data_IF_188832548885
#
_entry.id   IF_188832548885
#
_cell.length_a   1.000
_cell.length_b   1.000
_cell.length_c   1.000
_cell.angle_alpha   90.00
_cell.angle_beta   90.00
_cell.angle_gamma   90.00
#
_symmetry.space_group_name_H-M   'P 1'
#
loop_
_entity.id
_entity.type
_entity.pdbx_description
1 polymer ?
#
# COMPACT_ATOMS: atom_id res chain seq x y z
N UNK A 1 -30.00 6.64 31.92
CA UNK A 1 -29.08 7.87 31.59
C UNK A 1 -29.37 7.88 29.72
N UNK A 2 -28.85 6.66 28.82
CA UNK A 2 -28.95 7.48 27.34
C UNK A 2 -30.52 7.75 27.19
N UNK A 3 -31.86 6.98 27.35
CA UNK A 3 -33.20 7.03 27.28
C UNK A 3 -33.47 8.09 27.87
N UNK A 4 -33.17 9.03 28.36
CA UNK A 4 -33.78 10.10 28.72
C UNK A 4 -32.83 11.57 29.07
N UNK A 5 -32.10 11.31 27.80
CA UNK A 5 -30.86 12.18 27.25
C UNK A 5 -31.25 12.21 25.51
N UNK A 6 -31.85 11.00 25.14
CA UNK A 6 -31.80 10.98 23.61
C UNK A 6 -32.25 12.29 22.40
N UNK A 7 -31.56 12.48 21.82
CA UNK A 7 -31.53 13.74 20.55
C UNK A 7 -31.59 14.95 21.23
N UNK A 8 -31.01 15.30 22.23
CA UNK A 8 -30.24 16.84 22.54
C UNK A 8 -29.44 17.16 21.73
N UNK A 9 -28.69 16.25 21.31
CA UNK A 9 -27.26 16.73 20.46
C UNK A 9 -27.26 16.69 19.52
N UNK A 10 -28.46 16.04 18.46
CA UNK A 10 -28.71 16.17 17.78
C UNK A 10 -29.29 17.29 17.48
N UNK A 11 -30.29 17.98 17.42
CA UNK A 11 -30.85 18.53 17.78
C UNK A 11 -30.31 20.43 17.79
N UNK A 12 -28.92 20.53 18.95
CA UNK A 12 -28.40 21.36 18.82
C UNK A 12 -27.48 21.51 17.62
N UNK A 13 -26.69 20.51 17.56
CA UNK A 13 -25.77 20.76 16.09
C UNK A 13 -26.51 20.83 15.18
N UNK A 14 -27.89 20.83 14.63
CA UNK A 14 -28.62 21.06 13.00
C UNK A 14 -29.29 22.77 14.02
N UNK A 15 -29.65 22.62 14.36
CA UNK A 15 -29.66 24.36 14.66
C UNK A 15 -28.64 25.14 14.79
N UNK A 16 -27.47 24.88 14.96
CA UNK A 16 -26.29 25.77 14.67
C UNK A 16 -25.50 25.37 13.84
N UNK A 17 -26.21 24.62 12.72
CA UNK A 17 -25.49 24.40 11.12
C UNK A 17 -26.42 25.60 10.57
N UNK A 18 -25.91 27.10 10.50
CA UNK A 18 -26.78 28.27 9.47
C UNK A 18 -25.54 27.86 8.41
N UNK A 19 -26.28 28.45 7.07
CA UNK A 19 -25.30 28.94 5.89
C UNK A 19 -23.76 29.79 6.27
N UNK A 20 -24.02 30.44 7.10
CA UNK A 20 -22.16 31.15 7.41
C UNK A 20 -21.39 30.00 7.72
N UNK A 21 -21.87 28.68 8.95
CA UNK A 21 -21.27 27.86 9.52
C UNK A 21 -20.86 26.71 8.66
N UNK A 22 -21.98 26.49 7.70
CA UNK A 22 -21.43 25.68 6.61
C UNK A 22 -20.49 26.17 5.67
N UNK A 23 -20.41 27.58 5.49
CA UNK A 23 -19.56 27.69 4.75
C UNK A 23 -17.95 27.85 4.83
N UNK A 24 -18.22 28.30 6.42
CA UNK A 24 -16.35 28.35 7.03
C UNK A 24 -16.36 27.00 7.46
N UNK A 25 -17.24 25.76 7.71
CA UNK A 25 -17.10 24.27 7.21
C UNK A 25 -16.35 23.92 6.16
N UNK A 26 -16.56 24.64 4.64
CA UNK A 26 -16.19 23.77 4.11
C UNK A 26 -14.80 24.38 3.36
N UNK A 27 -14.09 25.53 3.97
CA UNK A 27 -13.15 26.36 4.09
C UNK A 27 -12.11 25.87 4.70
N UNK A 28 -12.66 25.34 6.08
CA UNK A 28 -12.23 24.67 7.31
C UNK A 28 -11.53 22.98 6.44
N UNK A 29 -12.15 21.90 5.58
CA UNK A 29 -12.31 21.04 5.49
C UNK A 29 -11.44 20.84 4.32
N UNK A 30 -11.55 21.59 3.64
CA UNK A 30 -10.12 22.41 2.42
C UNK A 30 -9.13 22.33 3.00
N UNK A 31 -8.63 23.21 4.35
CA UNK A 31 -7.63 22.94 4.92
C UNK A 31 -6.64 21.99 5.19
N UNK A 32 -8.06 21.29 6.38
CA UNK A 32 -8.02 19.89 6.54
C UNK A 32 -7.41 18.83 5.67
N UNK A 33 -7.69 18.70 5.09
CA UNK A 33 -7.91 17.82 3.77
C UNK A 33 -6.57 18.76 2.61
N UNK A 34 -5.74 19.48 2.76
CA UNK A 34 -4.97 19.83 2.05
C UNK A 34 -3.74 19.41 3.39
N UNK A 35 -4.01 19.71 4.57
CA UNK A 35 -2.94 19.05 4.82
C UNK A 35 -2.45 17.74 5.12
N UNK A 36 -3.70 16.70 5.05
CA UNK A 36 -3.53 15.61 5.40
C UNK A 36 -3.26 15.22 3.95
N UNK A 37 -3.13 15.71 2.93
CA UNK A 37 -3.19 15.47 1.10
C UNK A 37 -1.47 15.09 0.89
N UNK A 38 -0.33 16.35 2.07
CA UNK A 38 0.73 16.57 1.65
C UNK A 38 1.78 15.46 1.67
N UNK A 39 1.14 14.43 2.89
CA UNK A 39 1.56 13.41 3.41
C UNK A 39 2.07 12.19 2.77
N UNK A 40 2.30 10.76 2.68
CA UNK A 40 2.10 9.73 1.90
C UNK A 40 1.02 9.23 1.86
N UNK A 41 -0.26 9.31 2.60
CA UNK A 41 -1.46 8.57 2.26
C UNK A 41 -2.30 8.44 1.44
N UNK A 42 -2.88 7.96 1.17
CA UNK A 42 -4.10 7.86 -0.30
C UNK A 42 -4.64 9.30 -0.33
N UNK A 43 -5.39 9.83 -1.11
CA UNK A 43 -6.38 10.54 -1.63
C UNK A 43 -7.75 10.23 -0.55
N UNK A 44 -8.42 9.20 -0.96
CA UNK A 44 -9.72 8.82 -0.24
C UNK A 44 -9.15 8.71 1.70
N UNK A 45 -8.64 8.51 1.77
CA UNK A 45 -7.73 8.47 3.22
C UNK A 45 -7.92 9.78 3.95
N UNK A 46 -7.53 10.50 3.15
CA UNK A 46 -7.22 11.99 3.60
C UNK A 46 -8.53 12.72 3.18
N UNK A 47 -9.52 12.80 2.32
CA UNK A 47 -10.69 13.03 2.97
C UNK A 47 -11.70 12.59 3.49
N UNK A 48 -11.25 10.91 4.12
CA UNK A 48 -12.79 10.80 5.34
C UNK A 48 -11.85 10.91 6.53
N UNK A 49 -10.66 10.75 6.77
CA UNK A 49 -9.98 12.06 7.78
C UNK A 49 -10.29 13.48 7.63
N UNK A 50 -10.57 13.97 6.78
CA UNK A 50 -11.11 15.24 7.19
C UNK A 50 -12.31 15.39 7.62
N UNK A 51 -13.26 14.87 6.56
CA UNK A 51 -14.72 14.47 7.18
C UNK A 51 -14.50 14.33 8.89
N UNK A 52 -13.63 13.42 9.47
CA UNK A 52 -13.78 12.85 10.73
C UNK A 52 -13.84 14.28 11.83
N UNK A 53 -12.29 14.70 11.44
CA UNK A 53 -11.66 15.87 12.36
C UNK A 53 -12.48 16.94 12.08
N UNK A 54 -13.84 17.16 10.79
CA UNK A 54 -14.11 18.60 10.85
C UNK A 54 -15.48 18.74 11.69
N UNK A 55 -15.54 17.29 11.56
CA UNK A 55 -16.78 16.93 12.36
C UNK A 55 -16.89 16.79 13.91
N UNK A 56 -15.70 16.51 14.04
CA UNK A 56 -15.70 16.31 16.03
C UNK A 56 -15.13 17.98 16.41
N UNK A 57 -14.66 18.97 15.36
CA UNK A 57 -14.07 20.45 15.87
C UNK A 57 -16.00 20.88 15.41
N UNK A 58 -16.79 20.54 14.89
CA UNK A 58 -17.82 21.42 15.29
C UNK A 58 -18.60 20.64 16.06
N UNK A 59 -18.34 19.69 16.73
CA UNK A 59 -19.30 18.78 17.45
C UNK A 59 -19.02 19.02 18.93
N UNK A 60 -17.40 20.05 18.68
CA UNK A 60 -17.05 20.64 20.60
C UNK A 60 -17.51 21.32 20.22
N UNK A 61 -17.48 22.41 18.81
CA UNK A 61 -17.48 23.82 19.14
C UNK A 61 -19.32 23.71 19.67
N UNK A 62 -20.23 22.97 18.84
CA UNK A 62 -21.65 23.28 19.15
C UNK A 62 -22.25 22.61 20.52
N UNK A 63 -21.49 21.43 20.49
CA UNK A 63 -22.82 20.83 21.76
C UNK A 63 -21.88 20.35 23.08
N UNK A 64 -20.44 19.49 23.08
CA UNK A 64 -19.81 19.33 24.30
C UNK A 64 -18.92 20.66 24.26
N UNK A 65 -18.58 21.25 24.07
CA UNK A 65 -16.96 22.45 24.58
C UNK A 65 -16.42 22.37 25.32
N UNK A 66 -15.69 20.80 25.02
CA UNK A 66 -14.93 20.65 25.87
C UNK A 66 -13.31 21.02 25.47
N UNK A 67 -13.50 22.29 24.32
CA UNK A 67 -12.58 22.29 23.74
C UNK A 67 -11.07 21.12 23.37
N UNK A 68 -11.85 19.85 23.14
CA UNK A 68 -10.54 18.63 23.38
C UNK A 68 -11.12 18.01 21.81
N UNK A 69 -11.16 19.05 20.52
CA UNK A 69 -11.71 18.24 19.78
C UNK A 69 -10.12 17.81 18.98
N UNK A 70 -10.27 16.40 17.82
CA UNK A 70 -9.25 15.67 17.31
C UNK A 70 -8.45 16.51 16.63
N UNK A 71 -7.05 16.30 16.73
CA UNK A 71 -6.03 17.62 15.79
C UNK A 71 -5.94 16.62 14.67
N UNK A 72 -5.57 17.21 13.59
CA UNK A 72 -4.76 16.48 12.45
C UNK A 72 -3.80 15.61 12.93
N UNK A 73 -3.02 16.12 13.45
CA UNK A 73 -1.56 15.06 14.22
C UNK A 73 -2.25 13.78 14.65
N UNK A 74 -2.81 13.49 15.83
CA UNK A 74 -3.82 12.61 16.35
C UNK A 74 -4.35 11.81 15.11
N UNK A 75 -5.11 12.51 14.86
CA UNK A 75 -5.67 10.89 12.71
C UNK A 75 -5.21 11.22 12.45
N UNK A 76 -3.66 11.81 11.90
CA UNK A 76 -2.85 11.57 10.59
C UNK A 76 -2.18 10.02 11.38
N UNK A 77 -1.94 9.48 12.50
CA UNK A 77 -0.90 8.34 12.88
C UNK A 77 -2.12 7.29 13.08
N UNK A 78 -3.17 7.51 12.41
CA UNK A 78 -3.99 6.47 12.06
C UNK A 78 -3.91 5.52 10.88
N UNK A 79 -4.07 6.95 10.13
CA UNK A 79 -3.62 6.85 8.20
C UNK A 79 -2.37 6.04 7.66
N UNK A 80 -2.71 4.73 6.99
CA UNK A 80 -1.62 4.20 6.29
C UNK A 80 -1.25 4.78 5.11
N UNK A 81 0.50 4.72 4.87
CA UNK A 81 0.67 4.97 3.61
C UNK A 81 0.42 3.99 2.31
N UNK A 82 0.25 4.85 1.03
CA UNK A 82 -0.01 4.30 0.31
C UNK A 82 0.33 3.10 -0.31
N UNK A 83 1.82 2.95 0.05
CA UNK A 83 2.58 1.64 -0.03
C UNK A 83 2.04 0.47 0.77
N UNK A 84 1.49 0.81 1.93
CA UNK A 84 1.06 -0.44 2.39
C UNK A 84 -0.35 -0.68 1.94
N UNK A 85 -1.36 0.14 1.44
CA UNK A 85 -2.66 0.07 0.82
C UNK A 85 -2.40 -0.45 -0.58
N UNK A 86 -1.42 -0.40 -1.24
CA UNK A 86 -1.31 -0.88 -2.99
C UNK A 86 -0.78 -2.19 -2.80
N UNK A 87 -1.98 -2.38 -3.38
CA UNK A 87 -2.45 -4.14 -4.26
C UNK A 87 -0.84 -4.95 -5.20
N UNK A 88 -0.25 -4.07 -5.82
CA UNK A 88 0.83 -3.86 -6.43
C UNK A 88 1.99 -3.76 -5.37
N UNK A 89 1.98 -3.22 -4.38
CA UNK A 89 3.40 -3.10 -3.10
C UNK A 89 3.32 -4.36 -2.09
N UNK A 90 2.07 -4.79 -1.94
CA UNK A 90 1.95 -6.07 -1.48
C UNK A 90 2.46 -6.79 -1.79
N UNK A 91 1.81 -7.55 -3.43
CA UNK A 91 2.64 -8.16 -4.37
C UNK A 91 3.64 -8.60 -4.49
N UNK A 92 4.16 -7.40 -4.74
CA UNK A 92 5.79 -7.39 -4.78
C UNK A 92 6.65 -7.80 -3.66
N UNK A 93 6.13 -6.95 -2.73
CA UNK A 93 6.49 -7.79 -1.20
C UNK A 93 6.51 -9.18 -1.08
N UNK A 94 5.15 -9.77 -1.40
CA UNK A 94 5.08 -11.08 -1.32
C UNK A 94 5.62 -11.74 -2.20
N UNK A 95 6.27 -11.67 -3.45
CA UNK A 95 6.57 -12.38 -5.04
C UNK A 95 8.41 -12.00 -4.04
N UNK A 96 9.15 -11.03 -3.38
CA UNK A 96 10.30 -11.34 -2.71
C UNK A 96 10.64 -12.78 -1.84
N UNK A 97 9.94 -12.32 -0.95
CA UNK A 97 9.25 -13.40 -0.23
C UNK A 97 9.41 -14.56 -0.25
N UNK A 98 8.20 -14.92 -1.35
CA UNK A 98 7.84 -16.23 -1.57
C UNK A 98 9.50 -16.70 -2.80
N UNK A 99 9.83 -15.79 -3.25
CA UNK A 99 11.56 -16.42 -3.69
C UNK A 99 12.81 -16.56 -3.04
N UNK A 100 12.39 -15.66 -1.93
CA UNK A 100 13.25 -16.03 -0.39
C UNK A 100 13.26 -17.76 0.14
N UNK A 101 11.81 -18.18 0.04
CA UNK A 101 10.99 -18.96 1.17
C UNK A 101 11.19 -20.03 -0.17
N UNK A 102 11.35 -19.77 -1.11
CA UNK A 102 11.81 -21.06 -2.05
C UNK A 102 13.27 -20.85 -3.01
N UNK A 103 13.91 -20.54 -2.44
CA UNK A 103 15.70 -20.65 -3.00
C UNK A 103 16.14 -21.45 -3.47
N UNK A 104 15.83 -22.72 -3.19
CA UNK A 104 16.00 -24.00 -3.43
C UNK A 104 15.60 -24.47 -5.10
N UNK A 105 14.33 -23.75 -5.55
CA UNK A 105 14.07 -24.15 -6.61
C UNK A 105 13.96 -22.73 -8.09
N UNK A 106 15.06 -21.95 -7.09
CA UNK A 106 15.73 -21.21 -7.44
C UNK A 106 17.39 -21.26 -8.30
N UNK A 107 17.80 -21.96 -7.57
CA UNK A 107 19.15 -22.73 -7.83
C UNK A 107 19.40 -23.69 -8.95
N UNK A 108 20.19 -23.83 -9.41
CA UNK A 108 20.53 -24.62 -10.64
C UNK A 108 21.51 -26.50 -9.78
N UNK A 109 21.91 -26.16 -8.62
CA UNK A 109 22.58 -27.57 -7.91
C UNK A 109 21.32 -28.74 -7.75
N UNK A 110 21.93 -29.72 -8.52
CA UNK A 110 21.59 -31.13 -8.13
C UNK A 110 20.48 -31.78 -7.74
N UNK A 111 19.52 -30.79 -7.30
CA UNK A 111 18.41 -30.99 -6.79
C UNK A 111 17.42 -31.93 -7.81
N UNK A 112 17.01 -32.93 -7.63
CA UNK A 112 15.90 -33.62 -8.57
C UNK A 112 14.75 -32.65 -8.32
N UNK A 113 14.11 -31.66 -7.57
CA UNK A 113 13.03 -30.70 -7.83
C UNK A 113 13.15 -29.84 -8.87
N UNK A 114 11.40 -29.44 -8.81
CA UNK A 114 11.42 -28.33 -9.82
C UNK A 114 12.10 -27.03 -10.21
N UNK A 115 12.32 -26.97 -11.52
CA UNK A 115 13.33 -25.45 -12.13
C UNK A 115 12.12 -24.32 -11.97
N UNK A 116 12.21 -23.92 -11.00
CA UNK A 116 11.58 -22.14 -11.04
C UNK A 116 11.25 -20.83 -12.04
N UNK A 117 12.92 -21.07 -11.73
CA UNK A 117 13.99 -19.84 -11.86
C UNK A 117 15.42 -19.78 -11.77
N UNK A 118 15.76 -18.46 -11.78
CA UNK A 118 17.05 -18.46 -10.75
C UNK A 118 17.05 -17.02 -10.31
N UNK A 119 17.78 -16.61 -9.22
CA UNK A 119 18.03 -15.83 -8.54
C UNK A 119 19.34 -15.16 -8.96
N UNK A 120 19.69 -14.07 -9.13
CA UNK A 120 21.22 -13.55 -9.45
C UNK A 120 20.99 -12.21 -8.92
N UNK A 121 22.19 -12.48 -8.19
CA UNK A 121 22.29 -11.73 -6.92
C UNK A 121 23.70 -10.48 -6.97
N UNK A 122 24.34 -11.36 -8.41
CA UNK A 122 25.23 -9.80 -8.38
C UNK A 122 24.46 -8.56 -9.47
N UNK A 123 23.53 -8.99 -10.16
CA UNK A 123 22.63 -7.93 -10.27
C UNK A 123 21.13 -7.74 -9.67
N UNK A 124 20.72 -8.34 -8.64
CA UNK A 124 19.62 -8.31 -7.55
C UNK A 124 18.33 -8.47 -8.42
N UNK A 125 18.29 -9.48 -8.98
CA UNK A 125 16.87 -9.80 -10.50
C UNK A 125 16.75 -11.27 -9.99
N UNK A 126 15.70 -11.29 -10.28
CA UNK A 126 14.91 -13.01 -10.17
C UNK A 126 14.11 -13.41 -11.40
N UNK A 127 14.86 -14.35 -11.92
CA UNK A 127 14.38 -14.58 -13.15
C UNK A 127 13.34 -16.01 -13.17
N UNK A 128 11.90 -15.65 -13.39
CA UNK A 128 10.76 -16.18 -12.87
C UNK A 128 10.22 -16.92 -13.87
N UNK A 129 9.79 -18.42 -14.41
CA UNK A 129 9.37 -18.89 -15.01
C UNK A 129 7.58 -17.98 -15.35
N UNK A 130 7.23 -17.65 -16.56
CA UNK A 130 6.47 -17.09 -16.27
C UNK A 130 4.83 -17.81 -15.82
N UNK A 131 4.56 -18.80 -15.89
CA UNK A 131 3.64 -19.85 -15.42
C UNK A 131 3.95 -19.87 -14.09
N UNK A 132 4.94 -19.59 -13.46
CA UNK A 132 5.28 -20.06 -11.97
C UNK A 132 4.88 -18.81 -11.45
N UNK A 133 5.16 -17.61 -11.81
CA UNK A 133 5.21 -16.32 -11.59
C UNK A 133 3.08 -15.85 -11.74
N UNK A 134 2.63 -16.52 -12.52
CA UNK A 134 1.54 -16.43 -12.33
C UNK A 134 0.53 -17.18 -11.32
N UNK A 135 1.02 -18.31 -11.50
CA UNK A 135 0.61 -19.42 -10.39
C UNK A 135 0.62 -18.56 -8.74
N UNK A 136 2.07 -17.99 -8.83
CA UNK A 136 2.51 -17.59 -7.22
C UNK A 136 1.34 -16.58 -6.82
N UNK A 137 1.42 -15.42 -8.03
CA UNK A 137 0.29 -14.27 -7.59
C UNK A 137 -1.47 -15.16 -7.50
N UNK A 138 -1.79 -15.90 -8.43
CA UNK A 138 -3.04 -16.28 -8.09
C UNK A 138 -3.77 -16.75 -7.35
N UNK A 139 -2.60 -18.16 -6.70
CA UNK A 139 -2.57 -18.33 -5.62
C UNK A 139 -2.67 -18.26 -4.27
N UNK A 140 -2.57 -16.98 -4.34
CA UNK A 140 -2.02 -15.86 -3.06
C UNK A 140 -2.82 -14.56 -3.56
N UNK A 141 -4.26 -15.09 -4.07
CA UNK A 141 -5.72 -14.14 -4.44
C UNK A 141 -5.18 -12.57 -5.13
N UNK A 142 -3.76 -12.47 -5.82
CA UNK A 142 -3.49 -11.09 -6.97
C UNK A 142 -4.19 -11.38 -7.87
N UNK A 143 -4.32 -10.07 -9.15
CA UNK A 143 -4.80 -10.22 -10.44
C UNK A 143 -3.15 -10.20 -10.71
N UNK A 144 -3.16 -11.30 -11.51
CA UNK A 144 -1.87 -11.43 -12.40
C UNK A 144 -1.77 -10.39 -13.04
N UNK A 145 -2.51 -9.99 -14.02
CA UNK A 145 -2.87 -8.13 -15.01
C UNK A 145 -2.67 -7.31 -14.38
N UNK A 146 -2.98 -6.93 -13.34
CA UNK A 146 -3.03 -5.82 -12.47
C UNK A 146 -1.75 -5.65 -12.01
N UNK A 147 -1.10 -6.39 -11.38
CA UNK A 147 0.01 -7.10 -10.77
C UNK A 147 1.49 -6.83 -11.85
N UNK A 148 1.38 -7.51 -13.01
CA UNK A 148 2.27 -7.19 -13.60
C UNK A 148 2.53 -5.88 -14.24
N UNK A 149 1.00 -5.16 -14.76
CA UNK A 149 1.06 -3.70 -15.06
C UNK A 149 1.78 -2.67 -13.91
N UNK A 150 1.32 -3.18 -12.84
CA UNK A 150 1.66 -2.19 -11.52
C UNK A 150 3.22 -2.21 -11.63
N UNK A 151 3.86 -3.42 -11.59
CA UNK A 151 5.47 -3.73 -11.58
C UNK A 151 6.18 -3.10 -12.67
N UNK A 152 5.48 -3.25 -13.93
CA UNK A 152 5.91 -2.70 -15.02
C UNK A 152 6.00 -0.90 -15.08
N UNK A 153 4.77 -0.11 -14.50
CA UNK A 153 4.83 1.27 -14.14
C UNK A 153 6.32 1.39 -13.25
N UNK A 154 5.86 1.00 -12.07
CA UNK A 154 7.36 1.01 -11.11
C UNK A 154 8.82 0.28 -11.34
N UNK A 155 8.99 -0.17 -12.92
CA UNK A 155 10.27 -0.14 -13.36
C UNK A 155 10.73 -1.39 -12.63
N UNK A 156 10.12 -2.26 -12.24
CA UNK A 156 10.52 -3.48 -11.09
C UNK A 156 10.13 -4.69 -12.28
N UNK A 157 10.09 -4.83 -13.30
CA UNK A 157 10.73 -6.03 -14.38
C UNK A 157 11.00 -5.30 -15.57
N UNK A 158 11.88 -5.82 -15.93
CA UNK A 158 12.23 -5.80 -17.41
C UNK A 158 11.69 -6.13 -18.55
N UNK A 159 10.88 -5.29 -19.31
CA UNK A 159 10.57 -5.71 -20.71
C UNK A 159 11.06 -6.11 -21.75
N UNK A 160 10.39 -7.47 -22.77
CA UNK A 160 11.63 -7.42 -23.73
C UNK A 160 11.82 -6.34 -24.62
N UNK A 161 12.23 -6.52 -26.21
CA UNK A 161 12.42 -5.88 -26.93
C UNK A 161 11.21 -5.13 -27.80
N UNK A 162 10.23 -5.99 -27.39
CA UNK A 162 8.89 -5.64 -28.15
C UNK A 162 8.21 -4.67 -26.74
N UNK A 163 8.42 -4.49 -25.63
CA UNK A 163 7.53 -4.00 -24.56
C UNK A 163 7.13 -4.95 -23.70
N UNK A 164 7.46 -6.30 -24.18
CA UNK A 164 6.64 -7.44 -23.18
C UNK A 164 7.04 -7.71 -21.83
N UNK A 165 6.29 -7.76 -20.93
CA UNK A 165 6.60 -7.92 -19.56
C UNK A 165 7.29 -9.64 -19.35
N UNK A 166 7.62 -10.57 -20.63
CA UNK A 166 8.28 -11.68 -20.81
C UNK A 166 8.93 -11.77 -21.55
N UNK A 167 10.24 -12.47 -20.97
CA UNK A 167 11.14 -12.65 -22.59
C UNK A 167 11.52 -13.96 -22.61
N UNK A 168 11.45 -14.34 -23.70
CA UNK A 168 11.94 -15.69 -23.89
C UNK A 168 13.45 -15.92 -23.94
N UNK A 169 13.98 -16.64 -23.04
CA UNK A 169 15.34 -16.63 -22.99
C UNK A 169 15.91 -17.89 -22.20
N UNK A 170 17.01 -18.62 -22.28
CA UNK A 170 17.68 -19.73 -21.44
C UNK A 170 18.86 -18.93 -20.09
N UNK A 171 18.32 -20.04 -19.17
CA UNK A 171 18.71 -19.49 -18.09
C UNK A 171 19.24 -20.57 -17.48
N UNK A 172 20.03 -21.23 -17.18
CA UNK A 172 20.90 -22.44 -16.87
C UNK A 172 20.47 -23.54 -17.54
N UNK A 173 20.70 -23.14 -18.86
CA UNK A 173 20.29 -24.29 -20.10
C UNK A 173 18.89 -24.67 -19.74
N UNK A 174 17.59 -24.02 -19.38
CA UNK A 174 16.62 -23.90 -19.26
C UNK A 174 16.15 -23.15 -19.97
N UNK A 175 15.45 -23.03 -21.43
CA UNK A 175 14.38 -22.47 -22.15
C UNK A 175 13.21 -22.09 -21.55
N UNK A 176 12.89 -21.00 -21.33
CA UNK A 176 11.48 -20.68 -20.90
C UNK A 176 10.98 -19.03 -21.35
N UNK A 177 9.81 -18.90 -21.01
CA UNK A 177 9.65 -17.25 -21.00
C UNK A 177 9.97 -16.90 -19.43
N UNK A 178 10.63 -15.96 -19.39
CA UNK A 178 10.48 -15.54 -17.94
C UNK A 178 10.15 -14.00 -17.80
N UNK A 179 9.59 -13.95 -16.45
CA UNK A 179 9.45 -12.61 -15.90
C UNK A 179 10.88 -12.16 -15.46
N UNK A 180 11.53 -10.89 -15.16
CA UNK A 180 12.80 -10.61 -15.26
C UNK A 180 12.19 -9.56 -13.75
N UNK A 181 12.37 -9.76 -12.58
CA UNK A 181 11.98 -8.88 -11.45
C UNK A 181 13.16 -8.35 -10.67
N UNK A 182 13.47 -7.36 -10.56
CA UNK A 182 14.25 -6.59 -9.94
C UNK A 182 13.89 -7.12 -8.11
N UNK A 183 14.84 -7.36 -7.57
CA UNK A 183 14.84 -7.33 -5.87
C UNK A 183 15.47 -6.55 -5.22
N UNK A 184 15.11 -6.12 -4.05
CA UNK A 184 15.48 -4.94 -3.54
C UNK A 184 16.94 -5.79 -2.56
N UNK A 185 18.02 -4.18 -2.85
CA UNK A 185 19.27 -4.87 -2.72
C UNK A 185 19.08 -5.11 -1.04
N UNK A 186 20.82 -5.69 -0.88
CA UNK A 186 21.31 -6.15 0.61
C UNK A 186 21.29 -5.05 1.38
N UNK A 187 21.17 -3.84 0.87
CA UNK A 187 21.40 -2.13 1.56
C UNK A 187 20.18 -2.04 2.10
N UNK A 188 18.98 -1.85 1.17
CA UNK A 188 17.36 -1.64 1.55
C UNK A 188 16.77 -2.46 2.28
N UNK A 189 17.29 -3.75 2.62
CA UNK A 189 16.81 -4.66 3.59
C UNK A 189 17.31 -4.24 5.18
N UNK A 190 19.14 -3.85 5.39
CA UNK A 190 19.10 -3.82 6.86
C UNK A 190 18.70 -2.26 6.65
N UNK A 191 17.79 -1.13 6.24
CA UNK A 191 17.31 -0.08 6.54
C UNK A 191 15.70 -0.40 7.10
N UNK A 192 15.26 -1.37 7.24
CA UNK A 192 13.65 -1.55 7.27
C UNK A 192 14.20 -2.77 8.48
N UNK A 193 14.57 -3.35 8.98
CA UNK A 193 15.27 -4.31 10.17
C UNK A 193 15.41 -3.00 11.38
N UNK A 194 16.22 -2.23 11.42
CA UNK A 194 15.93 -0.93 12.63
C UNK A 194 14.93 -0.63 12.84
N UNK A 195 13.75 -0.88 12.70
CA UNK A 195 12.35 -0.74 12.80
C UNK A 195 11.69 -1.11 13.77
N UNK A 196 11.95 -2.51 13.59
CA UNK A 196 11.31 -3.57 14.75
C UNK A 196 11.74 -4.28 16.15
N UNK A 197 13.30 -3.46 16.63
CA UNK A 197 13.28 -3.49 18.03
C UNK A 197 12.64 -2.81 18.95
N UNK A 198 11.98 -2.01 18.96
CA UNK A 198 10.88 -1.22 19.86
C UNK A 198 9.78 -1.33 20.03
N UNK A 199 9.79 -2.74 20.77
CA UNK A 199 8.79 -2.81 21.20
C UNK A 199 8.78 -3.75 22.96
#
# INVERSE_FOLDING_TARGET
MIKQNYGFAGQAFIEALTDDVIEKAKERYAVIFKQLSSGKTTEKQSMAAAIIVLADELADEFVFKSGKALTVEEISGFLKEKSEVSAGQRAYNFLCDWVAVNANRFQTSDNNGEFWGKVDEDENKAYIISNVFRKALTDNGFDERAITSWLRSNHLIEPDKNGKSTKYTSVDGHRARYIIMDMPSKDEIEVNTEYVDIL
#
